data_IF_648710045746
#
_entry.id   IF_648710045746
#
_cell.length_a   1.000
_cell.length_b   1.000
_cell.length_c   1.000
_cell.angle_alpha   90.00
_cell.angle_beta   90.00
_cell.angle_gamma   90.00
#
_symmetry.space_group_name_H-M   'P 1'
#
loop_
_entity.id
_entity.type
_entity.pdbx_description
1 polymer ?
#
# COMPACT_ATOMS: atom_id res chain seq x y z
N UNK A 1 -12.51 32.12 25.21
CA UNK A 1 -11.06 32.27 25.56
C UNK A 1 -11.13 31.12 26.82
N UNK A 2 -9.90 30.48 26.88
CA UNK A 2 -9.58 29.48 27.76
C UNK A 2 -8.89 28.21 27.84
N UNK A 3 -7.50 28.95 26.80
CA UNK A 3 -6.49 27.45 26.64
C UNK A 3 -5.72 27.72 28.07
N UNK A 4 -5.86 26.44 28.93
CA UNK A 4 -4.97 25.94 29.86
C UNK A 4 -3.51 25.16 29.57
N UNK A 5 -2.66 25.78 28.85
CA UNK A 5 -1.44 25.03 28.58
C UNK A 5 -1.20 24.77 29.63
N UNK A 6 -0.52 23.19 30.12
CA UNK A 6 0.21 22.76 31.06
C UNK A 6 1.37 22.97 30.59
N UNK A 7 2.57 23.78 31.13
CA UNK A 7 4.03 23.24 30.61
C UNK A 7 4.66 21.89 31.14
N UNK A 8 4.19 20.67 30.20
CA UNK A 8 5.08 19.89 31.22
C UNK A 8 6.69 19.83 30.57
N UNK A 9 7.93 20.09 31.92
CA UNK A 9 9.13 20.34 31.64
C UNK A 9 9.66 18.68 30.96
N UNK A 10 9.61 18.12 30.42
CA UNK A 10 9.76 17.07 29.20
C UNK A 10 10.92 17.86 28.80
N UNK A 11 12.44 17.11 28.46
CA UNK A 11 13.39 17.57 27.49
C UNK A 11 13.17 17.79 26.16
N UNK A 12 13.11 19.19 25.63
CA UNK A 12 12.92 19.57 24.48
C UNK A 12 14.01 19.14 23.64
N UNK A 13 13.19 17.68 22.96
CA UNK A 13 13.35 16.85 21.98
C UNK A 13 12.51 16.40 21.30
N UNK A 14 11.27 16.72 20.78
CA UNK A 14 10.09 16.61 20.54
C UNK A 14 10.57 15.30 18.84
N UNK A 15 11.38 14.43 19.26
CA UNK A 15 11.38 13.77 18.03
C UNK A 15 9.44 13.61 18.11
N UNK A 16 9.09 14.26 16.41
CA UNK A 16 7.95 13.61 15.90
C UNK A 16 7.65 12.16 15.59
N UNK A 17 6.83 11.70 16.32
CA UNK A 17 6.37 9.88 15.52
C UNK A 17 6.08 10.31 14.31
N UNK A 18 5.96 9.03 13.34
CA UNK A 18 5.44 8.93 11.91
C UNK A 18 4.03 8.87 12.31
N UNK A 19 3.07 9.24 11.22
CA UNK A 19 1.94 9.49 11.05
C UNK A 19 1.23 9.08 9.61
N UNK A 20 -0.24 8.75 9.83
CA UNK A 20 -1.00 8.05 8.61
C UNK A 20 -1.59 9.64 8.42
N UNK A 21 -1.64 9.58 6.96
CA UNK A 21 -3.39 10.36 6.39
C UNK A 21 -3.86 9.11 5.54
N UNK A 22 -5.21 8.96 5.94
CA UNK A 22 -5.96 8.16 5.65
C UNK A 22 -6.92 9.21 4.51
N UNK A 23 -7.25 8.43 3.43
CA UNK A 23 -8.26 8.79 2.29
C UNK A 23 -9.49 8.01 1.94
N UNK A 24 -10.46 7.78 3.18
CA UNK A 24 -11.22 7.02 2.73
C UNK A 24 -11.63 7.16 1.78
N UNK A 25 -12.16 8.32 1.03
CA UNK A 25 -12.88 8.40 -0.55
C UNK A 25 -12.21 7.75 -1.44
N UNK A 26 -11.00 7.75 -1.58
CA UNK A 26 -9.67 7.31 -2.19
C UNK A 26 -9.54 5.88 -2.16
N UNK A 27 -9.32 4.96 -0.99
CA UNK A 27 -9.05 3.86 -0.59
C UNK A 27 -7.54 3.85 -0.31
N UNK A 28 -7.06 4.91 0.40
CA UNK A 28 -5.67 5.17 0.30
C UNK A 28 -5.16 5.40 1.61
N UNK A 29 -4.26 4.66 2.73
CA UNK A 29 -3.43 5.60 3.65
C UNK A 29 -1.74 5.59 3.07
N UNK A 30 -1.26 6.86 3.72
CA UNK A 30 -0.28 7.10 3.49
C UNK A 30 0.48 7.51 5.00
N UNK A 31 1.30 5.77 5.28
CA UNK A 31 2.15 6.89 6.45
C UNK A 31 3.65 7.68 5.49
N UNK A 32 3.73 8.76 6.70
CA UNK A 32 4.70 10.01 6.39
C UNK A 32 5.82 9.39 7.83
N UNK A 33 6.94 9.95 7.63
CA UNK A 33 8.25 10.23 8.41
C UNK A 33 7.97 10.69 9.50
N UNK A 34 7.90 11.31 10.31
CA UNK A 34 7.65 11.70 11.70
C UNK A 34 8.62 13.57 11.70
N UNK A 35 9.81 13.01 11.17
CA UNK A 35 11.27 14.10 10.81
C UNK A 35 10.91 14.81 9.84
N UNK A 36 10.91 13.79 8.77
CA UNK A 36 11.74 14.84 7.10
C UNK A 36 9.99 14.70 6.81
N UNK A 37 9.01 14.57 7.22
CA UNK A 37 7.60 14.62 5.95
C UNK A 37 7.68 13.37 5.00
N UNK A 38 8.56 12.87 4.73
CA UNK A 38 8.41 11.63 3.56
C UNK A 38 7.62 10.89 3.90
N UNK A 39 7.26 10.02 2.43
CA UNK A 39 6.56 9.15 2.87
C UNK A 39 6.93 7.78 2.82
N UNK A 40 7.23 7.11 3.83
CA UNK A 40 7.47 5.38 3.94
C UNK A 40 6.65 4.49 3.29
N UNK A 41 5.54 4.51 3.51
CA UNK A 41 4.58 3.68 3.16
C UNK A 41 3.19 3.73 2.17
N UNK A 42 2.63 3.37 1.22
CA UNK A 42 1.25 3.27 0.39
C UNK A 42 0.80 2.15 1.34
N UNK A 43 -0.85 1.93 1.87
CA UNK A 43 -1.91 1.05 1.38
C UNK A 43 -2.75 1.79 0.99
N UNK A 44 -3.22 0.23 0.14
CA UNK A 44 -4.15 0.44 -1.13
C UNK A 44 -5.36 -0.61 -0.93
N UNK A 45 -6.69 -0.15 -0.47
CA UNK A 45 -7.84 -0.64 -0.32
C UNK A 45 -8.48 -1.13 -1.61
N UNK A 46 -8.87 -2.71 -1.43
CA UNK A 46 -9.79 -3.04 -2.53
C UNK A 46 -11.07 -2.48 -2.53
N UNK A 47 -11.64 -2.81 -0.92
CA UNK A 47 -12.72 -2.53 -0.28
C UNK A 47 -13.56 -4.12 -0.92
N UNK A 48 -13.16 -4.85 -1.09
CA UNK A 48 -14.02 -5.95 -1.07
C UNK A 48 -14.93 -6.74 0.43
N UNK A 49 -16.36 -6.80 0.03
CA UNK A 49 -17.30 -7.22 0.70
C UNK A 49 -16.61 -8.11 1.66
N UNK A 50 -16.37 -8.68 3.05
CA UNK A 50 -16.08 -10.08 3.77
C UNK A 50 -14.68 -9.12 4.33
N UNK A 51 -14.47 -8.04 4.16
CA UNK A 51 -13.02 -7.40 4.81
C UNK A 51 -13.89 -6.78 5.88
N UNK A 52 -13.21 -6.92 7.16
CA UNK A 52 -13.51 -6.05 7.92
C UNK A 52 -13.22 -4.28 8.06
N UNK A 53 -12.48 -4.13 7.31
CA UNK A 53 -13.24 -2.15 6.89
C UNK A 53 -13.45 -2.04 5.56
N UNK A 54 -14.41 -2.90 4.83
CA UNK A 54 -15.93 -2.79 3.79
C UNK A 54 -16.45 -1.84 4.17
N UNK A 55 -16.76 -1.04 3.44
CA UNK A 55 -16.99 0.50 2.99
C UNK A 55 -16.72 1.47 3.98
N UNK A 56 -15.36 1.03 4.88
CA UNK A 56 -14.57 2.05 5.56
C UNK A 56 -14.00 3.10 4.51
N UNK A 57 -13.50 2.60 3.32
CA UNK A 57 -12.67 2.50 2.08
C UNK A 57 -13.30 2.81 0.99
N UNK A 58 -13.41 3.24 -0.07
CA UNK A 58 -13.79 3.54 -1.62
C UNK A 58 -12.56 2.76 -1.94
N UNK A 59 -13.12 1.74 -2.96
CA UNK A 59 -12.34 0.97 -4.13
C UNK A 59 -10.98 2.00 -4.26
N UNK A 60 -9.56 1.66 -4.16
CA UNK A 60 -8.47 1.91 -4.38
C UNK A 60 -7.92 1.65 -6.19
N UNK A 61 -8.45 2.42 -7.11
CA UNK A 61 -7.57 1.53 -8.47
C UNK A 61 -6.88 1.92 -8.92
N UNK A 62 -6.07 0.89 -8.48
CA UNK A 62 -4.54 1.01 -8.76
C UNK A 62 -4.14 0.14 -9.81
N UNK A 63 -3.01 0.64 -10.36
CA UNK A 63 -2.08 -0.74 -11.52
C UNK A 63 -0.61 -1.09 -11.02
N UNK A 64 -0.26 -2.22 -10.44
CA UNK A 64 0.94 -2.31 -10.14
C UNK A 64 1.77 -3.27 -11.24
N UNK A 65 2.41 -2.94 -12.35
CA UNK A 65 3.69 -3.20 -12.79
C UNK A 65 4.71 -4.36 -12.26
N UNK A 66 4.67 -5.52 -13.10
CA UNK A 66 5.75 -6.20 -12.26
C UNK A 66 6.75 -6.51 -13.85
N UNK A 67 8.01 -5.46 -13.50
CA UNK A 67 8.96 -6.06 -14.52
C UNK A 67 10.08 -6.10 -13.96
N UNK A 68 10.76 -7.42 -13.92
CA UNK A 68 12.29 -8.02 -13.48
C UNK A 68 12.76 -7.52 -12.29
N UNK A 69 12.22 -7.24 -11.04
CA UNK A 69 12.15 -6.92 -9.72
C UNK A 69 11.58 -5.86 -9.92
N UNK A 70 11.24 -5.14 -10.33
CA UNK A 70 10.67 -3.72 -9.99
C UNK A 70 8.99 -3.45 -9.57
N UNK A 71 8.39 -3.04 -8.73
CA UNK A 71 7.32 -2.52 -8.60
C UNK A 71 6.83 -1.02 -9.07
N UNK A 72 6.27 -0.68 -10.05
CA UNK A 72 5.91 0.21 -10.41
C UNK A 72 4.12 0.80 -10.54
N UNK A 73 4.26 1.27 -9.62
CA UNK A 73 2.42 1.75 -9.41
C UNK A 73 1.99 3.14 -9.84
N UNK A 74 1.45 2.79 -11.09
CA UNK A 74 0.36 3.57 -11.62
C UNK A 74 -0.89 3.91 -10.99
N UNK A 75 -0.47 4.79 -10.33
CA UNK A 75 -1.93 5.72 -10.00
C UNK A 75 -2.30 6.72 -11.09
N UNK A 76 -3.66 6.45 -11.19
CA UNK A 76 -4.37 6.89 -12.64
C UNK A 76 -3.75 8.38 -12.84
N UNK A 77 -3.40 8.91 -13.66
CA UNK A 77 -2.75 10.11 -13.65
C UNK A 77 -3.71 11.56 -13.80
N UNK A 78 -5.24 11.13 -13.40
CA UNK A 78 -6.11 11.55 -13.20
C UNK A 78 -6.61 12.53 -11.88
N UNK A 79 -5.47 11.64 -10.79
CA UNK A 79 -5.55 11.72 -9.53
C UNK A 79 -4.68 12.80 -8.54
N UNK A 80 -4.07 13.51 -9.44
CA UNK A 80 -3.08 14.34 -8.58
C UNK A 80 -3.09 15.60 -9.14
N UNK A 81 -3.50 16.54 -7.87
CA UNK A 81 -3.31 17.65 -8.04
C UNK A 81 -1.64 17.69 -7.78
N UNK A 82 -0.88 18.88 -8.79
CA UNK A 82 0.57 18.73 -9.08
C UNK A 82 1.31 18.91 -7.94
N UNK A 83 1.01 19.36 -6.96
CA UNK A 83 1.69 19.49 -5.99
C UNK A 83 1.77 18.01 -4.85
N UNK A 84 0.55 16.99 -5.29
CA UNK A 84 1.03 15.34 -4.97
C UNK A 84 1.35 14.71 -5.89
N UNK A 85 1.60 15.21 -6.88
CA UNK A 85 2.25 14.59 -8.30
C UNK A 85 4.06 14.42 -7.77
N UNK A 86 4.40 15.69 -7.38
CA UNK A 86 5.72 16.04 -6.61
C UNK A 86 5.91 15.15 -5.76
N UNK A 87 5.45 14.64 -4.84
CA UNK A 87 5.27 14.07 -3.11
C UNK A 87 5.53 12.41 -3.75
N UNK A 88 4.31 11.91 -4.63
CA UNK A 88 4.88 10.82 -4.91
C UNK A 88 5.88 10.35 -5.95
N UNK A 89 6.28 11.26 -6.92
CA UNK A 89 7.41 11.03 -7.85
C UNK A 89 8.38 11.04 -7.45
N UNK A 90 8.34 11.34 -6.19
CA UNK A 90 10.13 11.26 -4.84
C UNK A 90 9.77 9.82 -4.48
N UNK A 91 8.85 9.32 -4.17
CA UNK A 91 8.63 8.57 -3.72
C UNK A 91 8.98 7.43 -4.38
N UNK A 92 8.50 7.13 -5.86
CA UNK A 92 8.68 6.26 -7.01
C UNK A 92 10.10 6.60 -7.91
N UNK A 93 11.02 7.44 -7.25
CA UNK A 93 12.03 7.96 -8.23
C UNK A 93 13.11 7.29 -7.32
N UNK A 94 13.38 6.64 -6.10
CA UNK A 94 13.82 5.68 -5.37
C UNK A 94 13.48 4.61 -5.59
N UNK A 95 13.17 3.99 -6.36
CA UNK A 95 12.88 2.22 -6.91
C UNK A 95 14.10 2.33 -8.00
N UNK A 96 14.94 2.12 -7.58
CA UNK A 96 16.40 2.19 -8.84
C UNK A 96 15.81 1.53 -10.70
N UNK A 97 15.82 2.44 -11.12
CA UNK A 97 15.45 2.08 -12.51
C UNK A 97 17.03 1.82 -13.12
N UNK A 98 17.56 0.93 -13.05
CA UNK A 98 18.47 0.10 -13.02
C UNK A 98 18.40 -0.19 -14.71
N UNK A 99 19.08 0.32 -15.86
CA UNK A 99 18.59 0.39 -16.80
C UNK A 99 18.40 -1.49 -17.62
N UNK A 100 17.52 -1.89 -17.83
CA UNK A 100 17.01 -3.22 -18.49
C UNK A 100 16.30 -2.74 -19.94
N UNK A 101 16.50 -3.10 -21.52
CA UNK A 101 16.26 -2.70 -22.75
C UNK A 101 14.48 -3.05 -22.42
N UNK A 102 13.79 -1.89 -22.76
CA UNK A 102 12.25 -2.16 -23.18
C UNK A 102 12.48 -3.30 -24.26
N UNK A 103 12.33 -4.80 -23.90
CA UNK A 103 11.51 -5.63 -25.08
C UNK A 103 10.04 -5.45 -24.80
N UNK A 104 9.80 -5.04 -26.03
CA UNK A 104 8.42 -4.71 -26.53
C UNK A 104 8.07 -6.12 -26.44
N UNK A 105 7.14 -6.94 -25.70
CA UNK A 105 6.70 -8.18 -25.72
C UNK A 105 4.99 -8.09 -25.78
N UNK A 106 4.72 -8.18 -26.74
CA UNK A 106 3.15 -8.14 -27.06
C UNK A 106 2.06 -8.96 -26.20
N UNK A 107 2.35 -8.61 -24.86
CA UNK A 107 1.53 -9.45 -24.22
C UNK A 107 0.98 -8.75 -22.98
N UNK A 108 0.68 -6.98 -23.27
CA UNK A 108 0.91 -6.42 -21.80
C UNK A 108 -0.03 -6.74 -20.60
N UNK A 109 -0.77 -7.79 -20.86
CA UNK A 109 -2.09 -7.74 -20.07
C UNK A 109 -1.72 -8.83 -18.83
N UNK A 110 -0.27 -9.48 -18.99
CA UNK A 110 -0.09 -10.94 -18.51
C UNK A 110 1.02 -10.19 -16.64
N UNK A 111 1.66 -8.67 -16.68
CA UNK A 111 2.20 -8.61 -15.76
C UNK A 111 1.86 -7.29 -15.13
N UNK A 112 0.35 -7.37 -14.87
CA UNK A 112 0.16 -6.32 -13.95
C UNK A 112 -1.19 -6.77 -13.19
N UNK A 113 -1.11 -5.96 -11.77
CA UNK A 113 -1.27 -6.40 -10.54
C UNK A 113 -2.93 -5.34 -10.41
N UNK A 114 -3.62 -5.56 -10.60
CA UNK A 114 -5.14 -4.64 -10.53
C UNK A 114 -6.30 -5.04 -8.93
N UNK A 115 -6.24 -4.00 -8.45
CA UNK A 115 -7.51 -4.46 -7.54
C UNK A 115 -8.57 -5.85 -7.63
N UNK A 116 -8.59 -6.08 -8.97
CA UNK A 116 -9.56 -7.14 -9.14
C UNK A 116 -8.87 -8.57 -9.12
N UNK A 117 -7.50 -8.46 -9.78
CA UNK A 117 -6.41 -9.81 -9.20
C UNK A 117 -6.69 -10.52 -7.95
N UNK A 118 -7.15 -11.81 -8.35
CA UNK A 118 -6.98 -12.95 -7.05
C UNK A 118 -5.43 -13.34 -7.37
N UNK A 119 -5.73 -13.71 -5.43
CA UNK A 119 -3.97 -14.18 -5.10
C UNK A 119 -3.70 -15.12 -5.71
N UNK A 120 -4.02 -15.85 -6.80
CA UNK A 120 -3.33 -16.96 -7.78
C UNK A 120 -2.72 -16.40 -8.61
N UNK A 121 -3.45 -15.55 -9.13
CA UNK A 121 -2.84 -14.53 -10.37
C UNK A 121 -1.70 -13.97 -9.52
N UNK A 122 -1.48 -13.28 -9.01
CA UNK A 122 -0.19 -12.71 -8.16
C UNK A 122 0.62 -13.58 -7.73
N UNK A 123 0.79 -14.97 -7.39
CA UNK A 123 1.66 -16.05 -7.72
C UNK A 123 2.23 -16.33 -8.71
N UNK A 124 1.23 -16.25 -9.63
CA UNK A 124 1.69 -16.68 -11.26
C UNK A 124 2.92 -15.37 -11.69
N UNK A 125 2.54 -14.18 -11.50
CA UNK A 125 3.01 -13.18 -11.90
C UNK A 125 4.52 -12.92 -11.22
N UNK A 126 4.24 -12.90 -9.27
CA UNK A 126 5.63 -12.68 -8.58
C UNK A 126 6.38 -13.95 -8.33
N UNK A 127 5.70 -15.05 -8.48
CA UNK A 127 6.56 -16.35 -8.26
C UNK A 127 5.90 -16.41 -6.65
N UNK A 128 6.47 -17.78 -5.91
CA UNK A 128 5.82 -18.35 -4.56
C UNK A 128 6.80 -18.00 -3.67
N UNK A 129 5.94 -16.49 -2.72
CA UNK A 129 6.85 -16.40 -1.85
C UNK A 129 6.64 -16.89 -0.48
N UNK A 130 6.02 -18.36 -0.70
CA UNK A 130 5.96 -19.43 0.57
C UNK A 130 5.11 -18.90 1.36
N UNK A 131 4.99 -19.19 2.64
CA UNK A 131 4.09 -19.67 4.08
C UNK A 131 3.67 -18.09 4.58
N UNK A 132 2.54 -17.56 4.42
CA UNK A 132 2.30 -16.21 5.06
C UNK A 132 3.03 -15.95 6.58
N UNK A 133 3.42 -14.99 6.52
CA UNK A 133 4.44 -13.78 7.18
C UNK A 133 3.08 -13.97 8.78
N UNK A 134 2.03 -13.01 8.20
CA UNK A 134 1.17 -13.00 9.45
C UNK A 134 -0.20 -13.68 9.19
N UNK A 135 -1.26 -14.03 9.95
CA UNK A 135 -2.08 -14.58 10.10
C UNK A 135 -3.29 -13.63 10.85
N UNK A 136 -3.56 -12.75 10.49
CA UNK A 136 -4.39 -11.17 10.90
C UNK A 136 -6.12 -12.46 11.77
N UNK A 137 -5.55 -12.79 12.98
CA UNK A 137 -7.30 -13.20 13.63
C UNK A 137 -7.38 -11.67 13.32
N UNK A 138 -8.33 -11.78 12.97
CA UNK A 138 -9.67 -10.61 12.77
C UNK A 138 -9.86 -10.37 14.83
N UNK A 139 -10.25 -9.76 15.14
CA UNK A 139 -11.01 -9.51 16.04
C UNK A 139 -12.30 -10.70 16.67
N UNK A 140 -12.01 -10.61 17.66
CA UNK A 140 -13.06 -11.86 18.60
C UNK A 140 -14.59 -11.38 17.54
N UNK A 141 -14.80 -9.69 17.37
CA UNK A 141 -15.96 -9.42 16.32
C UNK A 141 -15.39 -9.31 14.73
N UNK A 142 -14.99 -9.80 14.44
CA UNK A 142 -15.26 -9.93 12.64
C UNK A 142 -15.75 -11.01 12.24
N UNK A 143 -16.69 -11.00 11.18
CA UNK A 143 -17.51 -12.56 11.36
C UNK A 143 -16.88 -12.71 9.85
N UNK A 144 -16.12 -12.24 9.59
CA UNK A 144 -15.56 -12.75 8.28
C UNK A 144 -14.54 -13.71 8.32
N UNK A 145 -13.69 -13.68 9.41
CA UNK A 145 -12.34 -14.19 9.55
C UNK A 145 -10.84 -13.28 9.22
N UNK A 146 -10.11 -14.30 9.73
CA UNK A 146 -9.05 -14.40 9.31
C UNK A 146 -8.38 -13.49 7.86
N UNK A 147 -7.58 -12.86 7.97
CA UNK A 147 -6.55 -12.54 6.64
C UNK A 147 -5.12 -12.82 6.69
N UNK A 148 -4.45 -13.55 5.81
CA UNK A 148 -3.37 -13.89 5.64
C UNK A 148 -2.45 -12.78 4.86
N UNK A 149 -1.25 -12.51 5.30
CA UNK A 149 -0.21 -11.57 4.77
C UNK A 149 1.09 -11.81 4.06
N UNK A 150 0.58 -11.84 3.00
CA UNK A 150 2.21 -12.25 2.61
C UNK A 150 2.93 -11.14 1.52
N UNK A 151 4.43 -11.32 1.97
CA UNK A 151 5.12 -10.43 1.61
C UNK A 151 5.94 -10.77 0.40
N UNK A 152 6.54 -9.42 -0.47
CA UNK A 152 7.58 -9.58 -1.63
C UNK A 152 8.88 -8.41 -1.29
N UNK A 153 9.73 -8.45 -1.74
CA UNK A 153 10.43 -7.17 -1.84
C UNK A 153 9.66 -5.49 -2.11
N UNK A 154 9.48 -5.12 -1.04
CA UNK A 154 8.65 -3.60 -1.09
C UNK A 154 7.49 -3.47 -1.30
N UNK A 155 7.04 -5.01 -1.56
CA UNK A 155 5.14 -4.99 -1.54
C UNK A 155 4.56 -6.30 -0.12
N UNK A 156 4.09 -6.04 0.17
CA UNK A 156 2.82 -6.86 1.01
C UNK A 156 1.13 -7.18 0.56
N UNK A 157 1.00 -8.38 0.53
CA UNK A 157 -0.23 -8.28 0.15
C UNK A 157 -1.37 -8.99 1.15
N UNK A 158 -2.37 -8.42 1.89
CA UNK A 158 -3.48 -9.16 2.67
C UNK A 158 -4.13 -9.62 1.65
N UNK A 159 -4.52 -10.86 2.27
CA UNK A 159 -5.69 -11.60 1.40
C UNK A 159 -6.40 -12.38 2.17
N UNK A 160 -7.62 -12.12 1.34
CA UNK A 160 -8.87 -12.80 2.23
C UNK A 160 -8.82 -14.70 1.76
N UNK A 161 -9.65 -15.16 3.01
CA UNK A 161 -9.74 -16.65 2.85
C UNK A 161 -10.31 -17.19 1.21
N UNK A 162 -11.43 -16.39 0.71
CA UNK A 162 -11.55 -16.42 -0.82
C UNK A 162 -10.67 -16.18 -1.83
N UNK A 163 -9.35 -15.72 -0.83
CA UNK A 163 -8.45 -15.67 -2.43
C UNK A 163 -8.69 -13.83 -3.34
N UNK A 164 -9.60 -13.23 -2.50
CA UNK A 164 -9.08 -11.89 -2.62
C UNK A 164 -8.05 -10.76 -1.73
N UNK A 165 -7.62 -9.81 -2.94
CA UNK A 165 -6.77 -9.28 -2.04
C UNK A 165 -7.45 -8.23 -1.38
N UNK A 166 -7.30 -8.12 0.05
CA UNK A 166 -8.25 -6.85 1.23
C UNK A 166 -7.38 -5.45 0.67
N UNK A 167 -5.89 -5.73 1.02
CA UNK A 167 -5.09 -4.48 1.07
C UNK A 167 -3.43 -5.00 0.06
N UNK A 168 -3.07 -3.88 -0.47
CA UNK A 168 -1.38 -4.11 -1.03
C UNK A 168 -1.23 -2.75 0.24
N UNK A 169 0.05 -3.04 0.56
CA UNK A 169 0.99 -2.35 1.00
C UNK A 169 2.40 -1.99 0.00
N UNK A 170 2.61 -0.90 -0.03
CA UNK A 170 4.23 -0.62 -0.87
C UNK A 170 5.02 0.29 0.48
N UNK A 171 6.11 -0.54 0.04
CA UNK A 171 7.15 0.54 1.31
C UNK A 171 8.69 -0.01 0.39
N UNK A 172 9.35 1.02 1.30
CA UNK A 172 11.12 1.01 1.33
C UNK A 172 11.16 0.20 2.06
N UNK A 173 12.33 -0.32 2.14
CA UNK A 173 13.04 -1.30 2.66
C UNK A 173 14.18 -0.69 3.24
#
# INVERSE_FOLDING_TARGET
>A
MGIHSASDPRPRTTLCGDYFYNYFSRGLDILFDGQTHKIKKFVLHTNYPGHADFNSYMKCNFIIYCCNCKFFSIFNRLWLSRNFLLMVASFLIEIPAVGGSFHNDVNGSKNAITPSTKWEQVKEILGDCGRAAIQTHGSTSNPFGSTFVYGYPNVAFEVMKNGYIATVTLFQS
#
